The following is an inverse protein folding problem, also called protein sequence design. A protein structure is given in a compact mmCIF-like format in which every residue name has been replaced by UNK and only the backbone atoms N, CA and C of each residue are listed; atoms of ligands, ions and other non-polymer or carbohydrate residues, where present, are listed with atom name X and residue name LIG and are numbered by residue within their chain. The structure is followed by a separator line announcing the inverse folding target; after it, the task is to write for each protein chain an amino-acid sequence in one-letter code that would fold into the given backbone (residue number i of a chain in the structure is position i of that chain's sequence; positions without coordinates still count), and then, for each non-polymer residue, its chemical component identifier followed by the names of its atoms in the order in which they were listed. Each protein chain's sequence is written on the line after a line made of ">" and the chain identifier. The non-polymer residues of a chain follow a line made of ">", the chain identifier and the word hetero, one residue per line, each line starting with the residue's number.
data_IF_342514442131
#
_entry.id   IF_342514442131
#
_cell.length_a   1.000
_cell.length_b   1.000
_cell.length_c   1.000
_cell.angle_alpha   90.00
_cell.angle_beta   90.00
_cell.angle_gamma   90.00
#
_symmetry.space_group_name_H-M   'P 1'
#
loop_
_entity.id
_entity.type
_entity.pdbx_description
1 polymer ?
#
# COMPACT_ATOMS: atom_id res chain seq x y z
N UNK A 1 -53.19 -10.51 -4.30
CA UNK A 1 -52.25 -10.01 -3.76
C UNK A 1 -51.08 -9.94 -5.05
N UNK A 2 -50.73 -8.33 -4.43
CA UNK A 2 -49.60 -8.27 -5.31
C UNK A 2 -48.61 -9.14 -5.07
N UNK A 3 -47.41 -9.57 -6.34
CA UNK A 3 -46.38 -10.35 -5.89
C UNK A 3 -45.12 -9.19 -6.24
N UNK A 4 -43.62 -9.59 -5.69
CA UNK A 4 -42.87 -8.69 -6.21
C UNK A 4 -42.23 -9.36 -7.74
N UNK A 5 -42.77 -10.14 -8.24
CA UNK A 5 -42.80 -10.45 -10.00
C UNK A 5 -43.93 -9.57 -10.57
N UNK A 6 -45.17 -8.88 -9.81
CA UNK A 6 -45.76 -7.92 -10.64
C UNK A 6 -45.18 -6.29 -10.88
N UNK A 7 -43.79 -6.36 -10.22
CA UNK A 7 -43.45 -5.02 -10.84
C UNK A 7 -42.50 -4.79 -12.36
N UNK A 8 -42.81 -4.09 -12.65
CA UNK A 8 -41.36 -3.45 -13.94
C UNK A 8 -40.21 -4.04 -13.37
N UNK A 9 -39.54 -4.63 -14.26
CA UNK A 9 -38.20 -4.88 -14.54
C UNK A 9 -36.95 -4.36 -13.81
N UNK A 10 -37.07 -2.83 -14.36
CA UNK A 10 -36.56 -1.12 -14.00
C UNK A 10 -36.74 -1.44 -12.58
N UNK A 11 -37.75 -1.66 -11.87
CA UNK A 11 -37.84 -0.76 -10.21
C UNK A 11 -37.56 -2.20 -9.74
N UNK A 12 -37.55 -3.51 -10.17
CA UNK A 12 -36.70 -4.77 -9.31
C UNK A 12 -35.49 -4.69 -9.58
N UNK A 13 -35.00 -3.77 -10.07
CA UNK A 13 -33.46 -3.64 -10.60
C UNK A 13 -33.05 -2.98 -9.72
N UNK A 14 -33.64 -1.48 -10.14
CA UNK A 14 -33.71 0.00 -8.83
C UNK A 14 -33.31 -0.90 -7.20
N UNK A 15 -34.51 -1.27 -6.83
CA UNK A 15 -34.40 -2.15 -5.42
C UNK A 15 -33.39 -3.17 -5.28
N UNK A 16 -32.92 -3.92 -5.94
CA UNK A 16 -32.08 -5.11 -6.32
C UNK A 16 -30.70 -4.16 -5.99
N UNK A 17 -30.43 -2.93 -6.54
CA UNK A 17 -29.02 -1.98 -6.61
C UNK A 17 -28.70 -1.44 -4.93
N UNK A 18 -29.48 -1.49 -4.55
CA UNK A 18 -30.06 -0.84 -2.44
C UNK A 18 -29.48 -2.56 -1.73
N UNK A 19 -29.87 -3.33 -2.18
CA UNK A 19 -29.48 -4.78 -1.69
C UNK A 19 -27.54 -4.80 -1.39
N UNK A 20 -27.95 -5.17 -0.21
CA UNK A 20 -26.40 -5.80 0.29
C UNK A 20 -26.12 -6.87 -1.36
N UNK A 21 -25.17 -6.85 -1.67
CA UNK A 21 -24.68 -8.24 -2.40
C UNK A 21 -24.92 -9.81 -1.89
N UNK A 22 -24.68 -10.26 -0.73
CA UNK A 22 -25.09 -11.51 -0.60
C UNK A 22 -26.84 -11.29 -0.06
N UNK A 23 -27.43 -10.02 0.00
CA UNK A 23 -29.02 -10.50 -0.06
C UNK A 23 -29.59 -10.47 -1.45
N UNK A 24 -28.58 -9.91 -2.70
CA UNK A 24 -28.83 -9.93 -3.68
C UNK A 24 -28.55 -11.81 -4.70
N UNK A 25 -27.60 -12.53 -4.00
CA UNK A 25 -27.28 -13.73 -4.48
C UNK A 25 -28.73 -14.53 -3.81
N UNK A 26 -29.28 -14.30 -2.88
CA UNK A 26 -30.09 -14.60 -2.13
C UNK A 26 -31.02 -14.72 -2.84
N UNK A 27 -31.99 -13.24 -3.46
CA UNK A 27 -32.98 -12.44 -4.35
C UNK A 27 -32.82 -13.60 -5.39
N UNK A 28 -31.57 -13.71 -6.29
CA UNK A 28 -31.32 -14.68 -7.29
C UNK A 28 -31.67 -15.93 -7.61
N UNK A 29 -31.75 -16.47 -6.12
CA UNK A 29 -32.16 -17.73 -5.99
C UNK A 29 -33.62 -17.91 -5.84
N UNK A 30 -34.15 -17.40 -5.71
CA UNK A 30 -36.13 -17.70 -4.96
C UNK A 30 -36.06 -17.75 -6.29
N UNK A 31 -36.43 -17.50 -7.84
CA UNK A 31 -36.89 -17.71 -8.81
C UNK A 31 -36.02 -17.23 -9.77
N UNK A 32 -36.00 -18.19 -11.17
CA UNK A 32 -35.57 -18.11 -12.54
C UNK A 32 -35.79 -16.76 -13.17
N UNK A 33 -36.94 -15.75 -13.25
CA UNK A 33 -37.62 -14.99 -13.59
C UNK A 33 -36.66 -13.23 -12.73
N UNK A 34 -36.63 -13.60 -11.31
CA UNK A 34 -35.81 -12.74 -10.41
C UNK A 34 -33.82 -12.69 -10.92
N UNK A 35 -33.44 -13.91 -11.14
CA UNK A 35 -32.64 -14.04 -11.20
C UNK A 35 -31.91 -13.54 -12.57
N UNK A 36 -32.92 -13.85 -13.47
CA UNK A 36 -32.66 -12.95 -14.84
C UNK A 36 -32.65 -11.50 -15.36
N UNK A 37 -33.58 -10.76 -14.31
CA UNK A 37 -33.82 -9.42 -13.56
C UNK A 37 -32.70 -8.78 -13.05
N UNK A 38 -32.22 -9.37 -12.08
CA UNK A 38 -31.44 -9.10 -10.64
C UNK A 38 -29.81 -9.52 -11.37
N UNK A 39 -29.48 -10.51 -12.05
CA UNK A 39 -28.01 -10.67 -12.40
C UNK A 39 -27.90 -9.87 -13.55
N UNK A 40 -27.78 -8.38 -13.15
CA UNK A 40 -28.05 -7.34 -14.40
C UNK A 40 -26.46 -6.43 -13.75
N UNK A 41 -25.91 -6.02 -15.17
CA UNK A 41 -24.76 -5.31 -14.90
C UNK A 41 -24.83 -3.91 -14.19
N UNK A 42 -25.81 -3.07 -14.39
CA UNK A 42 -26.28 -1.92 -13.62
C UNK A 42 -26.84 -2.25 -12.18
N UNK A 43 -26.84 -3.25 -11.90
CA UNK A 43 -27.59 -3.81 -10.70
C UNK A 43 -26.34 -3.98 -9.60
N UNK A 44 -25.86 -4.24 -10.11
CA UNK A 44 -24.18 -5.20 -9.82
C UNK A 44 -23.21 -3.23 -9.49
N UNK A 45 -23.30 -2.96 -10.41
CA UNK A 45 -22.85 -1.65 -10.92
C UNK A 45 -23.14 -0.51 -9.48
N UNK A 46 -24.50 -0.42 -8.91
CA UNK A 46 -25.49 -0.15 -8.25
C UNK A 46 -24.99 -0.42 -6.43
N UNK A 47 -24.80 -1.70 -6.41
CA UNK A 47 -24.13 -2.09 -5.30
C UNK A 47 -22.88 -1.39 -5.14
N UNK A 48 -22.30 -1.63 -5.84
CA UNK A 48 -20.70 -1.85 -5.95
C UNK A 48 -20.49 0.49 -5.67
N UNK A 49 -21.25 1.17 -6.37
CA UNK A 49 -21.36 2.47 -6.18
C UNK A 49 -21.84 2.73 -4.99
N UNK A 50 -22.86 2.28 -4.19
CA UNK A 50 -23.65 2.83 -2.85
C UNK A 50 -23.33 1.53 -2.11
N UNK A 51 -22.89 0.60 -2.19
CA UNK A 51 -22.36 -0.02 -0.65
C UNK A 51 -22.34 0.48 0.37
N UNK A 52 -21.51 0.80 1.03
CA UNK A 52 -20.88 2.14 2.02
C UNK A 52 -21.79 3.17 2.27
N UNK A 53 -22.89 3.61 1.28
CA UNK A 53 -23.92 4.89 2.01
C UNK A 53 -25.07 4.38 2.20
N UNK A 54 -25.42 2.74 1.65
CA UNK A 54 -26.63 2.23 1.81
C UNK A 54 -26.75 1.76 3.08
N UNK A 55 -25.30 1.03 3.82
CA UNK A 55 -25.50 0.26 4.90
C UNK A 55 -25.37 1.27 5.64
N UNK A 56 -26.22 0.91 6.76
CA UNK A 56 -27.07 1.60 7.90
C UNK A 56 -25.53 1.50 8.71
N UNK A 57 -25.60 2.66 9.29
CA UNK A 57 -24.48 3.16 10.22
C UNK A 57 -22.87 2.57 9.84
N UNK A 58 -22.62 2.63 8.12
CA UNK A 58 -21.03 2.90 7.96
C UNK A 58 -20.81 4.18 7.94
N UNK A 59 -21.52 5.16 7.67
CA UNK A 59 -21.04 6.10 7.34
C UNK A 59 -20.75 7.25 8.45
N UNK A 60 -21.94 6.55 9.83
CA UNK A 60 -21.48 6.79 11.47
C UNK A 60 -20.42 6.51 12.10
N UNK A 61 -20.07 5.00 11.55
CA UNK A 61 -18.83 4.29 11.73
C UNK A 61 -17.97 4.85 11.66
N UNK A 62 -17.68 5.28 10.26
CA UNK A 62 -16.25 6.23 9.72
C UNK A 62 -16.56 7.25 10.25
N UNK A 63 -17.54 8.44 10.65
CA UNK A 63 -16.73 9.75 11.66
C UNK A 63 -16.67 9.19 12.59
N UNK A 64 -17.58 8.24 13.11
CA UNK A 64 -16.83 7.90 14.55
C UNK A 64 -15.54 7.67 14.72
N UNK A 65 -14.69 6.52 14.02
CA UNK A 65 -13.52 6.58 13.76
C UNK A 65 -12.60 7.66 13.58
N UNK A 66 -13.14 8.42 12.97
CA UNK A 66 -12.54 10.30 12.56
C UNK A 66 -12.60 10.71 13.86
N UNK A 67 -14.34 10.60 14.45
CA UNK A 67 -13.99 12.03 15.43
C UNK A 67 -13.17 11.48 17.24
N UNK A 68 -12.34 10.05 16.89
CA UNK A 68 -11.98 9.50 17.78
C UNK A 68 -10.53 9.67 17.55
N UNK A 69 -10.05 11.37 18.26
CA UNK A 69 -8.74 11.62 18.56
C UNK A 69 -8.11 12.42 17.22
N UNK A 70 -8.05 13.54 17.45
CA UNK A 70 -6.74 14.56 17.07
C UNK A 70 -6.60 13.87 15.17
N UNK A 71 -7.82 13.77 14.92
CA UNK A 71 -7.79 13.35 13.00
C UNK A 71 -8.36 14.90 12.68
N UNK A 72 -7.53 15.00 11.26
CA UNK A 72 -8.20 16.06 10.32
C UNK A 72 -9.71 15.62 9.62
N UNK A 73 -10.61 16.76 9.68
CA UNK A 73 -11.66 16.90 9.28
C UNK A 73 -11.94 15.76 7.62
N UNK A 74 -12.90 15.14 7.27
CA UNK A 74 -13.07 14.82 6.33
C UNK A 74 -13.99 15.72 5.63
N UNK A 75 -13.04 15.56 4.40
CA UNK A 75 -13.97 16.44 3.25
C UNK A 75 -15.39 15.52 2.81
N UNK A 76 -16.60 15.75 2.63
CA UNK A 76 -17.15 15.14 2.43
C UNK A 76 -17.22 14.47 1.07
N UNK A 77 -16.41 15.15 -0.01
CA UNK A 77 -15.90 14.37 -1.02
C UNK A 77 -15.38 13.13 -1.31
N UNK A 78 -14.65 12.85 -0.11
CA UNK A 78 -13.77 11.54 -0.09
C UNK A 78 -14.79 10.99 0.59
N UNK A 79 -16.47 10.94 0.77
CA UNK A 79 -17.31 9.99 0.81
C UNK A 79 -17.99 9.17 -0.61
N UNK A 80 -17.05 9.93 -1.26
CA UNK A 80 -18.16 9.92 -3.08
C UNK A 80 -16.96 8.93 -3.40
N UNK A 81 -17.34 7.63 -4.24
CA UNK A 81 -16.42 6.98 -5.00
C UNK A 81 -16.33 7.41 -6.07
N UNK A 82 -15.27 8.57 -6.36
CA UNK A 82 -15.09 9.84 -7.57
C UNK A 82 -15.05 8.42 -8.86
N UNK A 83 -13.84 7.38 -8.50
CA UNK A 83 -13.50 7.04 -9.98
C UNK A 83 -14.11 5.47 -10.04
N UNK A 84 -15.40 5.49 -9.21
CA UNK A 84 -16.12 4.10 -9.66
C UNK A 84 -17.09 4.44 -11.02
N UNK A 85 -17.48 5.43 -11.30
CA UNK A 85 -17.99 5.48 -12.32
C UNK A 85 -17.41 5.33 -13.53
N UNK A 86 -15.92 5.06 -13.52
CA UNK A 86 -15.30 5.06 -14.94
C UNK A 86 -14.92 3.39 -14.53
N UNK A 87 -14.58 3.60 -13.74
CA UNK A 87 -14.37 1.88 -13.40
C UNK A 87 -15.00 0.71 -13.84
N UNK A 88 -16.10 1.39 -13.30
CA UNK A 88 -17.70 0.13 -13.39
C UNK A 88 -18.14 0.84 -14.47
N UNK A 89 -17.95 1.30 -15.17
CA UNK A 89 -18.73 1.43 -16.97
C UNK A 89 -18.19 0.53 -17.90
N UNK A 90 -16.62 0.39 -17.81
CA UNK A 90 -16.34 -0.26 -18.34
C UNK A 90 -16.05 -2.12 -17.87
N UNK A 91 -16.62 -2.35 -16.90
CA UNK A 91 -16.68 -3.67 -15.75
C UNK A 91 -17.66 -4.96 -17.02
N UNK A 92 -17.38 -6.11 -17.03
CA UNK A 92 -17.90 -7.35 -17.08
C UNK A 92 -19.09 -7.21 -16.00
N UNK A 93 -19.66 -8.05 -16.22
CA UNK A 93 -20.74 -8.58 -15.55
C UNK A 93 -19.90 -9.39 -14.36
N UNK A 94 -19.08 -10.41 -14.69
CA UNK A 94 -18.28 -10.89 -13.12
C UNK A 94 -17.56 -10.03 -12.97
N UNK A 95 -17.18 -9.11 -13.49
CA UNK A 95 -15.79 -7.90 -12.60
C UNK A 95 -17.50 -7.33 -11.92
N UNK A 96 -18.07 -6.84 -12.61
CA UNK A 96 -19.17 -5.94 -11.83
C UNK A 96 -19.79 -6.93 -10.27
N UNK A 97 -19.80 -8.15 -10.63
CA UNK A 97 -20.17 -9.12 -8.87
C UNK A 97 -19.04 -8.92 -8.03
N UNK A 98 -17.64 -9.30 -8.65
CA UNK A 98 -16.69 -9.32 -8.06
C UNK A 98 -16.60 -7.60 -6.75
N UNK A 99 -16.53 -6.93 -7.57
CA UNK A 99 -16.48 -5.59 -7.00
C UNK A 99 -17.57 -5.05 -6.12
N UNK A 100 -18.73 -5.27 -6.70
CA UNK A 100 -19.92 -5.33 -5.36
C UNK A 100 -19.53 -6.35 -4.37
N UNK A 101 -18.87 -7.38 -4.54
CA UNK A 101 -19.09 -8.48 -3.18
C UNK A 101 -17.60 -7.55 -2.63
N UNK A 102 -16.29 -7.39 -3.06
CA UNK A 102 -15.26 -6.53 -1.92
C UNK A 102 -15.81 -5.58 -2.09
N UNK A 103 -16.90 -4.77 -2.49
CA UNK A 103 -17.45 -3.53 -1.77
C UNK A 103 -17.97 -3.77 -0.19
N UNK A 104 -18.94 -5.02 -0.48
CA UNK A 104 -19.74 -5.27 0.78
C UNK A 104 -18.97 -5.53 1.71
N UNK A 105 -17.45 -6.64 1.24
CA UNK A 105 -16.96 -6.72 2.43
C UNK A 105 -15.89 -6.09 3.02
N UNK A 106 -15.69 -4.83 2.56
CA UNK A 106 -14.75 -3.64 2.91
C UNK A 106 -16.12 -2.89 3.99
N UNK A 107 -16.97 -2.91 3.30
CA UNK A 107 -18.27 -2.22 4.46
C UNK A 107 -18.11 -2.65 5.38
N UNK A 108 -18.23 -4.03 5.79
CA UNK A 108 -18.65 -4.73 6.67
C UNK A 108 -17.51 -5.15 7.51
N UNK A 109 -16.45 -4.81 6.94
CA UNK A 109 -15.33 -4.93 7.92
C UNK A 109 -15.18 -3.69 8.59
N UNK A 110 -15.82 -2.28 8.13
CA UNK A 110 -16.05 -1.35 8.77
C UNK A 110 -16.66 -0.77 9.85
N UNK A 111 -18.19 -1.92 9.59
CA UNK A 111 -18.90 -1.76 10.84
C UNK A 111 -18.82 -2.87 11.70
N UNK A 112 -17.50 -4.06 11.57
CA UNK A 112 -17.14 -4.83 12.89
C UNK A 112 -16.45 -4.12 13.37
N UNK A 113 -16.49 -3.36 13.58
CA UNK A 113 -15.22 -2.34 14.66
C UNK A 113 -15.18 -3.35 16.05
N UNK A 114 -14.20 -4.15 16.28
CA UNK A 114 -13.90 -4.69 17.13
C UNK A 114 -14.69 -4.28 18.45
N UNK A 115 -15.36 -4.69 19.70
CA UNK A 115 -14.86 -4.05 20.55
C UNK A 115 -13.57 -3.77 21.04
N UNK A 116 -13.36 -2.92 21.82
CA UNK A 116 -11.75 -2.57 21.65
C UNK A 116 -10.39 -3.66 22.69
N UNK A 117 -11.54 -4.81 23.11
CA UNK A 117 -10.88 -6.00 23.96
C UNK A 117 -10.56 -7.26 23.48
N UNK A 118 -11.92 -6.98 21.97
CA UNK A 118 -11.50 -8.39 20.85
C UNK A 118 -10.72 -7.74 19.90
N UNK A 119 -9.70 -8.13 19.78
CA UNK A 119 -8.42 -7.64 18.75
C UNK A 119 -8.82 -9.12 17.87
N UNK A 120 -9.79 -9.43 17.36
CA UNK A 120 -10.37 -10.38 16.87
C UNK A 120 -10.43 -10.12 14.92
N UNK A 121 -10.52 -9.04 14.60
CA UNK A 121 -10.48 -8.92 13.10
C UNK A 121 -9.98 -10.19 12.55
N UNK A 122 -8.54 -10.29 12.77
CA UNK A 122 -7.45 -11.54 12.52
C UNK A 122 -8.53 -12.85 12.67
N UNK A 123 -9.15 -13.46 13.25
CA UNK A 123 -10.06 -14.75 13.43
C UNK A 123 -10.99 -14.82 12.69
N UNK A 124 -12.08 -13.63 12.24
CA UNK A 124 -12.89 -13.48 10.96
C UNK A 124 -11.91 -13.11 9.97
N UNK A 125 -10.80 -12.56 9.34
CA UNK A 125 -9.95 -12.50 8.17
C UNK A 125 -9.50 -14.10 8.25
N UNK A 126 -9.66 -15.05 9.24
CA UNK A 126 -8.75 -16.72 9.40
C UNK A 126 -8.37 -16.76 7.33
N UNK A 127 -7.41 -16.88 7.19
CA UNK A 127 -7.32 -17.33 5.66
C UNK A 127 -7.98 -18.75 5.04
N UNK A 128 -8.21 -19.29 6.51
CA UNK A 128 -9.07 -20.67 6.84
C UNK A 128 -10.36 -20.76 6.38
N UNK A 129 -11.15 -19.63 6.32
CA UNK A 129 -12.62 -19.25 5.78
C UNK A 129 -13.00 -19.61 4.75
N UNK A 130 -12.12 -20.31 3.87
CA UNK A 130 -12.33 -20.65 2.46
C UNK A 130 -13.19 -20.03 1.25
N UNK A 131 -13.38 -18.92 1.19
CA UNK A 131 -13.42 -17.75 -0.25
C UNK A 131 -13.16 -16.93 -0.53
N UNK A 132 -12.34 -16.04 0.33
CA UNK A 132 -12.58 -14.48 -0.28
C UNK A 132 -10.91 -13.99 0.94
N UNK A 133 -9.94 -14.00 0.00
CA UNK A 133 -8.18 -13.76 0.38
C UNK A 133 -8.36 -12.02 0.25
N UNK A 134 -7.80 -11.20 1.26
CA UNK A 134 -7.88 -10.10 1.39
C UNK A 134 -6.77 -9.18 0.41
N UNK A 135 -5.78 -10.60 0.14
CA UNK A 135 -4.77 -10.27 -0.63
C UNK A 135 -4.79 -10.15 -2.00
N UNK A 136 -6.34 -10.43 -2.51
CA UNK A 136 -7.06 -10.44 -3.79
C UNK A 136 -7.61 -8.75 -3.85
N UNK A 137 -8.50 -8.89 -3.34
CA UNK A 137 -9.62 -7.74 -3.36
C UNK A 137 -9.36 -6.41 -3.22
N UNK A 138 -8.42 -6.51 -1.61
CA UNK A 138 -8.70 -5.22 -1.13
C UNK A 138 -7.19 -4.03 -1.56
N UNK A 139 -6.49 -4.38 -1.84
CA UNK A 139 -5.40 -3.71 -2.49
C UNK A 139 -5.93 -3.02 -3.99
N UNK A 140 -7.06 -3.82 -4.91
CA UNK A 140 -7.53 -3.21 -5.87
C UNK A 140 -8.34 -1.89 -5.58
N UNK A 141 -9.93 -1.96 -4.29
CA UNK A 141 -10.39 -0.79 -3.28
C UNK A 141 -9.50 -0.13 -2.95
N UNK A 142 -8.16 -0.21 -2.54
CA UNK A 142 -7.48 0.75 -2.22
C UNK A 142 -7.46 1.70 -3.05
N UNK A 143 -6.27 0.84 -4.15
CA UNK A 143 -5.99 2.13 -5.23
C UNK A 143 -6.95 2.36 -6.22
N UNK A 144 -8.38 1.96 -5.67
CA UNK A 144 -9.80 2.79 -6.53
C UNK A 144 -10.08 3.86 -5.73
N UNK A 145 -9.55 4.05 -4.48
CA UNK A 145 -9.46 4.99 -3.35
C UNK A 145 -11.35 4.53 -2.92
N UNK A 146 -11.90 3.58 -2.63
CA UNK A 146 -13.11 3.27 -2.31
C UNK A 146 -13.70 3.94 -0.59
N UNK A 147 -14.32 4.57 -0.51
CA UNK A 147 -15.00 5.31 0.40
C UNK A 147 -14.77 4.36 1.81
N UNK A 148 -15.19 3.48 1.81
CA UNK A 148 -15.04 2.03 2.79
C UNK A 148 -13.52 2.15 3.56
N UNK A 149 -12.70 2.08 2.74
CA UNK A 149 -11.00 2.00 3.11
C UNK A 149 -10.61 3.35 3.90
N UNK A 150 -11.36 3.96 4.00
CA UNK A 150 -10.86 4.89 5.11
C UNK A 150 -11.41 4.90 6.48
N UNK A 151 -11.93 3.69 6.96
CA UNK A 151 -11.95 3.36 8.30
C UNK A 151 -11.64 2.17 8.29
N UNK A 152 -10.48 1.44 7.53
CA UNK A 152 -9.41 0.27 7.76
C UNK A 152 -8.11 0.99 8.70
N UNK A 153 -8.09 0.31 9.65
CA UNK A 153 -6.87 0.50 10.35
C UNK A 153 -5.60 -0.09 9.99
N UNK A 154 -4.82 0.11 10.47
CA UNK A 154 -3.18 -0.92 10.01
C UNK A 154 -3.10 -1.92 10.87
N UNK A 155 -3.65 -2.07 12.24
CA UNK A 155 -3.48 -2.66 13.16
C UNK A 155 -4.14 -4.07 12.75
N UNK A 156 -5.13 -4.00 11.63
CA UNK A 156 -5.75 -4.90 11.63
C UNK A 156 -4.87 -5.96 10.40
N UNK A 157 -4.22 -5.46 10.16
CA UNK A 157 -3.29 -5.93 9.13
C UNK A 157 -1.88 -6.54 9.20
N UNK A 158 -1.55 -6.20 10.50
CA UNK A 158 -0.39 -6.67 10.84
C UNK A 158 0.13 -8.51 11.35
N UNK A 159 -1.32 -8.90 11.32
CA UNK A 159 -1.57 -10.33 11.96
C UNK A 159 -0.67 -11.03 10.47
N UNK A 160 -2.06 -10.72 9.36
CA UNK A 160 -1.63 -11.59 7.99
C UNK A 160 -0.28 -10.88 7.57
N UNK A 161 0.55 -9.94 7.52
CA UNK A 161 1.45 -9.90 7.39
C UNK A 161 2.59 -10.52 8.16
N UNK A 162 2.42 -10.90 9.35
CA UNK A 162 3.27 -11.38 10.06
C UNK A 162 3.12 -13.40 9.77
N UNK A 163 2.18 -13.95 9.51
CA UNK A 163 1.36 -14.90 8.90
C UNK A 163 2.30 -15.20 7.46
N UNK A 164 1.87 -14.31 6.83
CA UNK A 164 3.31 -14.44 5.62
C UNK A 164 4.22 -14.60 5.17
N UNK A 165 4.76 -13.80 6.10
CA UNK A 165 6.26 -13.37 6.62
C UNK A 165 6.68 -14.62 7.33
N UNK A 166 6.17 -15.36 7.52
CA UNK A 166 6.23 -16.85 8.88
C UNK A 166 6.38 -17.91 8.07
N UNK A 167 4.88 -17.99 6.75
CA UNK A 167 4.81 -18.78 5.61
C UNK A 167 6.16 -19.22 5.03
N UNK A 168 6.64 -18.11 4.66
CA UNK A 168 7.90 -17.95 3.54
C UNK A 168 9.09 -18.47 4.54
N UNK A 169 9.38 -18.17 5.84
CA UNK A 169 10.37 -18.90 6.24
C UNK A 169 10.75 -20.16 6.37
N UNK A 170 9.47 -20.61 6.89
CA UNK A 170 9.19 -22.15 6.87
C UNK A 170 9.33 -22.92 5.44
N UNK A 171 8.77 -22.28 4.36
CA UNK A 171 9.27 -23.08 3.19
C UNK A 171 10.45 -22.94 2.80
N UNK A 172 11.13 -21.97 3.11
CA UNK A 172 12.55 -22.22 3.07
C UNK A 172 13.38 -22.92 3.47
N UNK A 173 13.23 -23.30 4.83
CA UNK A 173 13.84 -24.55 5.83
C UNK A 173 13.42 -25.78 5.67
N UNK A 174 11.99 -26.08 4.88
CA UNK A 174 10.74 -27.50 5.67
C UNK A 174 10.70 -27.59 3.85
N UNK A 175 10.63 -28.92 3.26
CA UNK A 175 10.34 -29.60 2.13
C UNK A 175 8.44 -29.78 2.10
N UNK A 176 8.25 -29.11 3.37
CA UNK A 176 6.46 -29.27 3.48
C UNK A 176 5.96 -28.07 3.17
N UNK A 177 5.83 -27.83 1.84
CA UNK A 177 5.06 -26.75 1.21
C UNK A 177 3.66 -27.08 0.83
N UNK A 178 2.93 -26.25 1.15
CA UNK A 178 1.42 -26.41 0.78
C UNK A 178 1.93 -26.62 -0.56
N UNK A 179 1.23 -27.33 -1.21
CA UNK A 179 1.51 -28.00 -2.81
C UNK A 179 0.73 -27.11 -3.55
N UNK A 180 -0.26 -26.09 -3.32
CA UNK A 180 -1.32 -25.59 -3.96
C UNK A 180 -1.12 -24.45 -4.51
N UNK A 181 0.19 -23.64 -3.64
CA UNK A 181 0.47 -22.36 -3.55
C UNK A 181 2.57 -21.89 -4.58
N UNK A 182 1.86 -21.68 -5.56
CA UNK A 182 3.19 -21.29 -6.44
C UNK A 182 4.18 -20.09 -5.99
N UNK A 183 5.60 -20.15 -5.63
CA UNK A 183 6.68 -19.38 -5.68
C UNK A 183 6.25 -17.89 -5.69
N UNK A 184 5.44 -17.64 -6.72
CA UNK A 184 5.37 -16.31 -7.61
C UNK A 184 3.90 -16.22 -6.88
N UNK A 185 2.70 -16.56 -6.57
CA UNK A 185 2.11 -16.81 -5.93
C UNK A 185 1.95 -15.83 -4.60
N UNK A 186 2.76 -16.77 -3.56
CA UNK A 186 3.21 -16.37 -2.34
C UNK A 186 4.29 -14.76 -2.21
N UNK A 187 4.83 -14.38 -3.74
CA UNK A 187 5.24 -13.12 -3.73
C UNK A 187 4.33 -12.51 -3.94
N UNK A 188 3.76 -12.71 -4.22
CA UNK A 188 2.25 -11.40 -5.22
C UNK A 188 1.40 -11.05 -3.77
N UNK A 189 0.98 -12.22 -3.17
CA UNK A 189 0.45 -12.12 -1.67
C UNK A 189 1.30 -11.64 -0.60
N UNK A 190 2.22 -11.60 -1.16
CA UNK A 190 2.92 -10.59 0.18
C UNK A 190 3.04 -8.86 -0.41
N UNK A 191 3.45 -8.54 -1.31
CA UNK A 191 3.18 -7.75 -1.71
C UNK A 191 2.24 -7.25 -2.07
N UNK A 192 0.80 -7.68 -2.17
CA UNK A 192 -0.17 -6.67 -2.38
C UNK A 192 -0.43 -6.88 -0.24
N UNK A 193 -0.27 -7.72 0.61
CA UNK A 193 -0.66 -7.43 1.83
C UNK A 193 0.46 -6.13 2.19
N UNK A 194 1.77 -6.08 1.87
CA UNK A 194 2.22 -4.59 1.70
C UNK A 194 1.65 -3.48 1.04
N UNK A 195 1.35 -3.38 0.15
CA UNK A 195 0.67 -2.26 -0.19
C UNK A 195 -0.91 -2.15 0.72
N UNK A 196 -1.36 -2.95 1.00
CA UNK A 196 -2.31 -2.71 1.98
C UNK A 196 -2.20 -2.01 3.08
N UNK A 197 -1.09 -2.49 3.93
CA UNK A 197 -0.12 -2.17 5.35
C UNK A 197 0.13 -0.24 4.98
N UNK A 198 0.42 -0.28 3.67
CA UNK A 198 1.66 1.01 3.32
C UNK A 198 0.62 2.29 3.31
N UNK A 199 -0.14 1.36 2.29
CA UNK A 199 -1.90 2.23 2.17
C UNK A 199 -2.57 3.00 3.35
N UNK A 200 -2.66 2.20 4.21
CA UNK A 200 -3.76 1.92 5.32
C UNK A 200 -2.57 3.08 6.54
N UNK A 201 -1.61 3.19 6.45
CA UNK A 201 -0.74 3.50 7.32
C UNK A 201 -0.33 4.71 7.08
N UNK A 202 -0.41 5.09 5.71
CA UNK A 202 -0.11 6.66 5.13
C UNK A 202 -1.41 7.08 5.24
N UNK A 203 -2.82 6.61 5.08
CA UNK A 203 -3.94 7.33 5.36
C UNK A 203 -4.02 7.54 6.61
N UNK A 204 -3.11 6.66 7.74
CA UNK A 204 -3.65 7.55 8.69
C UNK A 204 -2.47 8.78 8.88
N UNK A 205 -1.51 8.40 8.93
CA UNK A 205 -0.56 9.25 8.49
C UNK A 205 -0.57 10.98 8.61
N UNK A 206 -1.52 10.65 7.06
CA UNK A 206 -1.91 12.09 6.51
C UNK A 206 -3.16 12.32 7.29
N UNK A 207 -3.85 11.79 8.17
CA UNK A 207 -5.16 11.88 8.70
C UNK A 207 -5.02 12.23 10.07
N UNK A 208 -4.07 11.92 10.76
CA UNK A 208 -4.17 12.33 11.74
C UNK A 208 -2.99 13.62 12.34
N UNK A 209 -3.31 13.94 13.45
CA UNK A 209 -2.19 15.55 14.06
C UNK A 209 -1.29 14.71 14.87
N UNK A 210 -1.55 13.20 15.19
CA UNK A 210 -0.67 12.73 16.26
C UNK A 210 -0.08 11.20 15.70
N UNK A 211 0.71 11.30 15.29
CA UNK A 211 1.65 10.24 14.67
C UNK A 211 1.85 8.98 15.40
N UNK A 212 1.49 9.38 16.79
CA UNK A 212 2.13 8.48 17.75
C UNK A 212 0.80 7.51 18.35
N UNK A 213 -0.33 8.02 17.84
CA UNK A 213 -1.34 7.29 17.56
C UNK A 213 -1.71 5.70 16.85
N UNK A 214 -0.86 6.19 15.96
CA UNK A 214 -0.87 5.57 14.59
C UNK A 214 0.83 4.23 14.62
N UNK A 215 1.49 4.85 15.67
CA UNK A 215 2.51 4.17 16.42
C UNK A 215 2.67 3.15 16.77
N UNK A 216 1.88 4.00 17.85
CA UNK A 216 1.57 2.75 18.86
C UNK A 216 0.73 1.55 18.77
N UNK A 217 -0.21 1.89 17.59
CA UNK A 217 -0.93 0.61 16.94
C UNK A 217 0.29 -0.97 16.67
N UNK A 218 1.23 -0.06 16.37
CA UNK A 218 2.64 -1.54 16.08
C UNK A 218 2.98 -1.81 17.63
N UNK A 219 3.58 -0.81 18.04
CA UNK A 219 3.89 -1.09 19.24
C UNK A 219 3.28 -2.18 20.14
N UNK A 220 2.06 -1.74 20.10
CA UNK A 220 0.86 -2.94 20.76
C UNK A 220 1.03 -4.39 20.03
N UNK A 221 1.46 -3.74 19.36
CA UNK A 221 1.39 -5.36 18.43
C UNK A 221 2.73 -6.09 18.59
N UNK A 222 3.90 -5.27 18.60
CA UNK A 222 5.30 -6.00 18.75
C UNK A 222 5.63 -6.07 19.51
N UNK A 223 5.36 -5.07 20.66
CA UNK A 223 5.82 -4.64 22.25
C UNK A 223 4.92 -4.94 23.13
N UNK A 224 4.20 -6.20 23.13
CA UNK A 224 2.57 -5.91 23.96
C UNK A 224 2.75 -5.96 25.53
N UNK A 225 4.53 -6.36 26.40
CA UNK A 225 4.69 -6.08 27.49
C UNK A 225 4.74 -4.93 27.88
N UNK A 226 5.44 -4.26 27.39
CA UNK A 226 5.37 -2.62 27.65
C UNK A 226 4.01 -2.03 27.98
N UNK A 227 4.46 -2.35 29.50
CA UNK A 227 3.43 -1.81 30.40
C UNK A 227 3.46 -0.33 30.80
N UNK A 228 4.68 -0.15 30.60
CA UNK A 228 5.26 1.71 31.40
C UNK A 228 5.27 2.28 29.67
N UNK A 229 3.88 3.16 28.85
CA UNK A 229 4.07 4.39 28.28
C UNK A 229 3.76 5.40 28.68
N UNK A 230 4.19 5.46 29.90
CA UNK A 230 4.17 7.21 31.17
C UNK A 230 5.30 7.54 30.63
N UNK A 231 6.55 7.22 29.97
CA UNK A 231 7.51 8.06 30.02
C UNK A 231 7.68 8.44 28.50
N UNK A 232 7.99 9.62 27.77
CA UNK A 232 8.50 9.75 26.23
C UNK A 232 9.98 9.10 26.03
N UNK A 233 10.63 8.81 26.93
CA UNK A 233 11.81 7.89 26.52
C UNK A 233 11.81 6.30 26.92
N UNK A 234 10.45 5.81 27.50
CA UNK A 234 9.69 4.33 27.24
C UNK A 234 8.98 3.86 25.89
N UNK A 235 8.32 4.94 25.21
CA UNK A 235 7.83 5.24 23.96
C UNK A 235 8.77 5.08 23.00
N UNK A 236 10.08 6.23 23.08
CA UNK A 236 10.64 6.30 22.08
C UNK A 236 11.84 4.70 22.21
N UNK A 237 11.84 3.89 23.11
CA UNK A 237 12.38 2.72 22.78
C UNK A 237 11.69 1.62 22.54
N UNK A 238 10.23 1.55 22.98
CA UNK A 238 9.29 0.54 22.71
C UNK A 238 9.16 0.91 21.00
N UNK A 239 9.16 2.15 20.65
CA UNK A 239 9.01 2.31 19.17
C UNK A 239 10.56 1.75 18.46
N UNK A 240 11.75 2.08 18.64
CA UNK A 240 12.64 1.73 18.08
C UNK A 240 12.66 0.51 17.72
N UNK A 241 12.33 -0.29 19.06
CA UNK A 241 11.64 -1.93 19.06
C UNK A 241 11.55 -2.62 17.98
N UNK A 242 10.12 -1.95 17.78
CA UNK A 242 8.80 -2.11 16.69
C UNK A 242 9.30 -1.50 15.67
N UNK A 243 10.50 -0.70 15.24
CA UNK A 243 10.96 -0.39 14.13
C UNK A 243 11.76 -1.91 13.76
N UNK A 244 12.98 -2.41 14.61
CA UNK A 244 13.73 -3.38 14.79
C UNK A 244 13.48 -4.74 14.37
N UNK A 245 12.16 -5.12 15.01
CA UNK A 245 10.96 -6.04 14.60
C UNK A 245 10.65 -6.12 13.07
N UNK A 246 10.34 -4.73 12.53
CA UNK A 246 9.76 -4.63 11.51
C UNK A 246 11.03 -4.90 10.55
N UNK A 247 11.96 -4.37 10.21
CA UNK A 247 13.45 -4.88 9.68
C UNK A 247 13.72 -5.87 9.83
N UNK A 248 13.56 -6.46 11.02
CA UNK A 248 13.97 -8.52 10.92
C UNK A 248 12.79 -8.96 10.11
N UNK A 249 11.73 -8.49 10.14
CA UNK A 249 10.70 -9.07 8.88
C UNK A 249 10.88 -9.01 7.10
N UNK A 250 11.33 -7.45 7.07
CA UNK A 250 12.26 -7.24 6.27
C UNK A 250 12.51 -8.99 5.39
N UNK A 251 12.33 -9.17 4.36
CA UNK A 251 12.87 -10.15 3.49
C UNK A 251 14.01 -10.21 3.47
N UNK A 252 14.77 -11.40 3.52
CA UNK A 252 16.09 -11.71 3.30
C UNK A 252 17.12 -10.73 2.09
N UNK A 253 17.81 -10.28 3.13
CA UNK A 253 18.61 -9.72 1.34
C UNK A 253 19.41 -10.73 0.31
N UNK A 254 19.37 -10.19 -0.58
CA UNK A 254 20.23 -11.02 -1.72
C UNK A 254 21.89 -10.87 -1.39
N UNK A 255 22.18 -12.00 -1.00
CA UNK A 255 23.55 -11.93 -1.48
C UNK A 255 24.22 -10.91 -2.10
N UNK A 256 25.62 -10.22 -2.43
CA UNK A 256 25.76 -9.51 -2.57
C UNK A 256 25.66 -9.08 -4.09
N UNK A 257 25.24 -9.95 -5.53
CA UNK A 257 25.24 -10.03 -7.01
C UNK A 257 24.02 -10.36 -7.24
N UNK A 258 22.63 -10.10 -6.18
CA UNK A 258 21.08 -10.41 -6.84
C UNK A 258 20.30 -8.78 -6.80
N UNK A 259 20.26 -8.72 -7.60
CA UNK A 259 19.31 -7.06 -7.68
C UNK A 259 17.87 -7.15 -6.50
N UNK A 260 17.75 -6.25 -5.85
CA UNK A 260 16.82 -5.84 -4.98
C UNK A 260 15.74 -6.01 -5.53
N UNK A 261 14.80 -7.42 -5.23
CA UNK A 261 13.62 -7.57 -5.07
C UNK A 261 12.66 -7.17 -5.13
N UNK A 262 11.33 -6.37 -6.01
CA UNK A 262 10.12 -6.42 -5.36
C UNK A 262 9.53 -6.04 -4.27
N UNK A 263 9.48 -7.84 -3.67
CA UNK A 263 9.47 -7.59 -2.42
C UNK A 263 10.01 -7.00 -0.99
N UNK A 264 11.23 -6.93 -1.59
CA UNK A 264 11.91 -6.34 -0.62
C UNK A 264 11.89 -5.09 -0.45
N UNK A 265 11.68 -4.29 -1.85
CA UNK A 265 11.54 -2.73 -1.50
C UNK A 265 9.83 -2.69 -1.05
N UNK A 266 8.98 -3.91 -1.08
CA UNK A 266 7.60 -2.97 -0.90
C UNK A 266 7.54 -3.29 1.11
N UNK A 267 8.73 -4.37 1.72
CA UNK A 267 8.76 -4.53 2.66
C UNK A 267 9.54 -3.38 3.47
N UNK A 268 10.40 -2.89 2.97
CA UNK A 268 11.41 -1.47 3.44
C UNK A 268 10.47 -0.44 3.67
N UNK A 269 9.25 0.17 3.23
CA UNK A 269 8.44 1.68 2.79
C UNK A 269 7.70 1.28 4.44
N UNK A 270 7.15 0.14 4.85
CA UNK A 270 6.45 0.69 5.78
C UNK A 270 7.76 0.82 7.66
N UNK A 271 8.81 0.38 7.56
CA UNK A 271 9.47 0.79 9.04
C UNK A 271 10.02 2.30 8.53
N UNK A 272 10.44 2.16 7.17
CA UNK A 272 10.76 3.66 6.46
C UNK A 272 9.89 4.74 6.88
N UNK A 273 8.60 4.53 6.19
CA UNK A 273 7.66 5.43 6.57
C UNK A 273 7.51 5.74 8.34
N UNK A 274 7.06 4.81 8.79
CA UNK A 274 6.73 4.98 10.81
C UNK A 274 8.31 5.53 11.26
N UNK A 275 9.67 5.66 10.74
CA UNK A 275 10.68 6.23 11.73
C UNK A 275 10.69 7.16 11.24
N UNK A 276 10.67 7.84 9.48
CA UNK A 276 10.04 9.24 9.21
C UNK A 276 9.11 9.82 10.19
N UNK A 277 7.81 9.26 10.40
CA UNK A 277 6.73 9.63 11.14
C UNK A 277 7.35 10.35 12.77
N UNK A 278 8.25 9.45 13.65
CA UNK A 278 8.54 9.70 14.52
C UNK A 278 9.85 10.47 14.24
N UNK A 279 11.03 10.86 13.51
CA UNK A 279 12.03 11.60 13.28
C UNK A 279 11.73 12.54 12.97
N UNK A 280 10.67 12.89 12.42
CA UNK A 280 10.34 14.52 11.66
C UNK A 280 9.26 14.85 11.88
N UNK A 281 8.24 14.62 12.94
CA UNK A 281 7.26 15.00 13.24
C UNK A 281 6.68 16.52 12.51
N UNK A 282 7.72 17.30 13.12
CA UNK A 282 7.09 18.49 12.58
C UNK A 282 7.50 18.79 10.87
N UNK A 283 8.47 18.43 10.70
CA UNK A 283 9.00 18.64 8.91
C UNK A 283 8.52 17.97 8.44
N UNK A 284 7.24 16.80 8.47
CA UNK A 284 6.44 16.35 7.44
C UNK A 284 5.24 17.25 7.32
N UNK A 285 5.08 18.20 8.34
CA UNK A 285 4.23 19.08 7.92
C UNK A 285 4.67 20.48 7.06
N UNK A 286 5.87 20.94 7.13
CA UNK A 286 6.47 22.17 6.60
C UNK A 286 7.59 21.72 5.73
N UNK A 287 8.08 20.55 5.76
CA UNK A 287 9.55 20.47 4.57
C UNK A 287 9.39 19.26 3.86
N UNK A 288 8.88 17.84 4.19
CA UNK A 288 9.05 17.33 3.07
C UNK A 288 7.62 15.79 4.01
N UNK A 289 6.68 16.33 3.96
CA UNK A 289 5.63 15.54 3.55
C UNK A 289 5.56 14.09 3.27
N UNK A 290 5.04 12.72 3.63
CA UNK A 290 5.00 11.51 3.59
C UNK A 290 4.11 11.84 2.57
N UNK A 291 4.08 11.01 1.20
CA UNK A 291 3.29 11.03 0.05
C UNK A 291 1.47 10.34 1.11
N UNK A 292 0.64 11.44 0.69
CA UNK A 292 -0.86 10.98 1.08
C UNK A 292 -1.46 9.95 0.03
N UNK A 293 -1.82 8.75 0.00
CA UNK A 293 -2.68 7.73 -0.30
C UNK A 293 -3.66 8.13 -1.48
N UNK A 294 -4.59 9.15 -0.98
CA UNK A 294 -5.58 10.12 -1.51
C UNK A 294 -4.93 11.00 -3.21
N UNK A 295 -3.78 11.51 -2.76
CA UNK A 295 -2.94 12.53 -3.84
C UNK A 295 -2.55 11.15 -4.65
N UNK A 296 -2.25 10.02 -4.55
CA UNK A 296 -1.00 9.09 -5.33
C UNK A 296 -2.23 8.77 -6.28
N UNK A 297 -2.24 9.44 -8.05
CA UNK A 297 -2.99 8.82 -9.36
C UNK A 297 -2.92 7.35 -9.19
N UNK A 298 -3.17 5.97 -8.50
CA UNK A 298 -2.74 4.65 -8.87
C UNK A 298 -3.65 4.39 -10.02
N UNK A 299 -4.64 4.97 -10.51
CA UNK A 299 -5.41 4.55 -11.81
C UNK A 299 -5.08 4.93 -12.92
N UNK A 300 -3.82 6.20 -12.56
CA UNK A 300 -2.99 6.46 -13.56
C UNK A 300 -2.01 5.82 -14.28
N UNK A 301 -1.28 5.19 -13.47
CA UNK A 301 -0.21 4.33 -13.32
C UNK A 301 -0.01 2.60 -13.38
N UNK A 302 -1.30 2.57 -12.96
CA UNK A 302 -1.15 1.24 -12.26
C UNK A 302 -2.72 0.73 -13.09
N UNK A 303 -2.27 -0.53 -14.41
CA UNK A 303 -3.35 -1.45 -15.03
C UNK A 303 -4.32 -2.00 -13.99
N UNK A 304 -5.10 -1.08 -13.14
CA UNK A 304 -6.12 -1.99 -12.21
C UNK A 304 -6.99 -2.78 -13.12
N UNK A 305 -6.91 -4.03 -13.33
CA UNK A 305 -8.08 -4.58 -13.66
C UNK A 305 -9.10 -5.36 -12.82
N UNK A 306 -10.03 -5.61 -13.12
CA UNK A 306 -11.67 -5.70 -12.14
C UNK A 306 -11.46 -6.93 -12.08
N UNK A 307 -10.92 -8.09 -12.37
CA UNK A 307 -10.32 -9.28 -12.14
C UNK A 307 -8.91 -9.68 -12.08
N UNK A 308 -8.21 -10.80 -10.84
CA UNK A 308 -7.61 -11.14 -11.00
C UNK A 308 -7.80 -12.23 -10.08
N UNK A 309 -7.85 -13.37 -10.80
CA UNK A 309 -8.27 -14.43 -10.74
C UNK A 309 -7.35 -15.55 -10.04
N UNK A 310 -5.98 -14.94 -9.66
CA UNK A 310 -4.79 -15.58 -9.10
C UNK A 310 -3.81 -14.59 -8.83
N UNK A 311 -3.55 -14.69 -8.29
CA UNK A 311 -2.40 -13.52 -7.14
C UNK A 311 -0.83 -13.22 -7.86
N UNK A 312 -1.18 -12.04 -8.73
CA UNK A 312 0.27 -12.24 -9.47
C UNK A 312 0.57 -10.72 -10.54
N UNK A 313 -0.73 -10.26 -10.70
CA UNK A 313 -0.95 -9.20 -11.57
C UNK A 313 -0.84 -8.10 -10.67
N UNK A 314 -1.54 -7.52 -10.08
CA UNK A 314 -1.80 -6.68 -8.71
C UNK A 314 -0.20 -6.06 -8.52
N UNK A 315 0.23 -6.91 -7.84
CA UNK A 315 1.62 -6.51 -7.45
C UNK A 315 2.71 -6.21 -8.68
N UNK A 316 2.86 -6.36 -10.10
CA UNK A 316 3.20 -6.02 -10.82
C UNK A 316 2.53 -4.78 -11.91
N UNK A 317 0.99 -4.80 -12.08
CA UNK A 317 0.54 -3.52 -12.67
C UNK A 317 0.78 -2.59 -12.44
N UNK A 318 1.89 -1.87 -11.84
CA UNK A 318 2.61 -0.21 -11.66
C UNK A 318 3.66 -0.68 -13.00
N UNK A 319 4.07 -1.68 -13.10
CA UNK A 319 5.55 -1.31 -13.75
C UNK A 319 5.67 -1.17 -14.87
N UNK A 320 4.39 -1.51 -15.96
CA UNK A 320 4.86 -0.84 -17.56
C UNK A 320 4.60 0.86 -17.41
N UNK A 321 3.74 1.51 -16.53
CA UNK A 321 3.73 2.75 -16.95
C UNK A 321 4.81 3.86 -15.73
N UNK A 322 4.88 2.72 -15.08
CA UNK A 322 5.98 3.56 -13.26
C UNK A 322 7.42 3.45 -14.25
N UNK A 323 7.58 2.56 -14.73
CA UNK A 323 9.42 2.67 -15.44
C UNK A 323 9.48 3.12 -16.61
N UNK A 324 8.48 4.03 -17.15
CA UNK A 324 8.32 4.65 -18.20
C UNK A 324 9.43 5.95 -18.23
N UNK A 325 10.23 7.01 -18.92
CA UNK A 325 10.57 8.18 -18.73
C UNK A 325 9.41 9.03 -18.30
N UNK A 326 8.58 8.92 -18.88
CA UNK A 326 7.72 10.26 -18.65
C UNK A 326 6.91 9.79 -17.59
N UNK A 327 6.80 8.93 -16.72
CA UNK A 327 6.50 8.85 -15.38
C UNK A 327 7.87 9.50 -14.55
N UNK A 328 8.77 8.81 -14.96
CA UNK A 328 9.95 8.74 -13.70
C UNK A 328 10.55 10.64 -14.19
N UNK A 329 10.31 11.22 -15.18
CA UNK A 329 10.89 12.54 -14.91
C UNK A 329 9.44 13.54 -14.24
N UNK A 330 10.39 14.39 -13.45
CA UNK A 330 9.62 15.26 -12.57
C UNK A 330 10.12 15.47 -11.30
N UNK A 331 9.89 16.39 -10.78
CA UNK A 331 9.90 16.60 -9.05
C UNK A 331 9.95 15.37 -8.23
N UNK A 332 10.98 15.37 -7.47
CA UNK A 332 11.04 13.92 -6.56
C UNK A 332 11.52 15.08 -5.05
N UNK A 333 10.96 14.07 -4.30
CA UNK A 333 11.36 14.16 -2.75
C UNK A 333 11.63 12.51 -1.99
N UNK A 334 12.13 12.89 -1.22
CA UNK A 334 12.32 11.67 0.25
C UNK A 334 13.23 11.98 1.03
N UNK A 335 13.75 10.89 1.39
CA UNK A 335 14.38 10.55 3.04
C UNK A 335 15.24 9.29 2.56
N UNK A 336 16.38 9.29 3.46
CA UNK A 336 17.78 8.45 3.27
C UNK A 336 17.93 8.20 4.87
N UNK A 337 18.69 7.17 4.73
CA UNK A 337 18.78 6.54 6.74
C UNK A 337 20.78 6.06 6.48
N UNK A 338 21.55 6.59 7.35
CA UNK A 338 22.45 6.12 7.15
C UNK A 338 22.96 5.50 8.62
N UNK A 339 23.19 4.16 8.38
CA UNK A 339 23.57 2.93 9.43
C UNK A 339 25.44 2.83 9.59
N UNK A 340 25.78 3.76 9.18
CA UNK A 340 27.12 3.45 9.20
C UNK A 340 27.56 3.95 10.77
N UNK A 341 27.06 5.02 11.23
CA UNK A 341 26.89 5.11 12.90
C UNK A 341 26.57 4.28 13.80
N UNK A 342 25.64 3.27 13.36
CA UNK A 342 25.66 2.12 13.75
C UNK A 342 26.19 1.31 14.43
N UNK A 343 27.76 1.02 13.92
CA UNK A 343 28.09 -0.29 13.66
C UNK A 343 29.46 0.60 14.76
N UNK A 344 29.14 -0.53 16.37
CA UNK A 344 29.79 -0.06 17.24
C UNK A 344 29.36 0.02 18.72
N UNK A 345 27.91 0.69 18.69
CA UNK A 345 27.25 0.71 19.14
C UNK A 345 26.31 -0.29 19.85
N UNK A 346 25.85 -0.74 21.58
CA UNK A 346 25.39 -1.84 21.83
C UNK A 346 24.01 -1.46 21.39
N UNK A 347 23.53 -0.43 20.98
CA UNK A 347 21.94 -0.33 20.24
C UNK A 347 22.08 0.45 18.41
N UNK A 348 21.99 0.03 17.62
CA UNK A 348 21.69 0.84 16.59
C UNK A 348 20.79 1.65 16.49
N UNK A 349 21.38 2.80 16.08
CA UNK A 349 20.27 3.91 16.04
C UNK A 349 20.31 4.72 14.57
N UNK A 350 19.79 4.18 13.68
CA UNK A 350 19.56 4.27 12.17
C UNK A 350 19.07 5.98 12.52
N UNK A 351 19.63 6.57 11.52
CA UNK A 351 19.52 8.39 11.28
C UNK A 351 19.06 8.49 10.08
N UNK A 352 17.84 9.14 10.04
CA UNK A 352 17.49 9.84 9.28
C UNK A 352 18.67 11.13 9.08
N UNK A 353 18.99 11.68 7.44
CA UNK A 353 19.19 13.18 7.59
C UNK A 353 18.17 13.44 7.07
N UNK A 354 18.49 15.28 7.28
CA UNK A 354 17.18 15.82 6.72
C UNK A 354 16.93 15.19 4.94
N UNK A 355 14.92 15.87 4.91
CA UNK A 355 14.87 15.44 3.49
C UNK A 355 15.72 15.96 2.57
N UNK A 356 16.02 14.78 1.30
CA UNK A 356 16.17 15.01 0.27
C UNK A 356 15.18 15.87 -0.80
N UNK A 357 15.54 17.15 -1.23
CA UNK A 357 14.42 17.63 -1.90
C UNK A 357 14.75 18.72 -2.73
N UNK A 358 14.03 19.17 -3.91
CA UNK A 358 14.38 19.53 -5.22
C UNK A 358 14.84 18.63 -6.27
N UNK A 359 14.40 17.33 -5.91
CA UNK A 359 14.64 16.29 -7.12
C UNK A 359 14.27 16.08 -8.22
N UNK A 360 14.99 16.69 -8.86
CA UNK A 360 14.65 16.84 -10.65
C UNK A 360 14.88 15.77 -11.04
N UNK A 361 14.17 14.53 -11.43
CA UNK A 361 14.36 13.50 -12.33
C UNK A 361 14.00 14.28 -13.79
N UNK A 362 15.35 13.88 -14.50
CA UNK A 362 14.89 13.96 -15.68
C UNK A 362 15.60 12.22 -16.35
N UNK A 363 14.47 11.98 -16.89
CA UNK A 363 14.53 10.31 -17.84
C UNK A 363 14.53 10.57 -19.14
N UNK A 364 15.09 9.70 -20.07
CA UNK A 364 14.66 9.36 -21.28
C UNK A 364 14.70 7.82 -22.10
N UNK A 365 14.26 7.78 -22.89
CA UNK A 365 13.96 6.31 -24.05
C UNK A 365 15.72 5.76 -23.53
N UNK A 366 16.37 4.50 -23.62
CA UNK A 366 17.50 4.11 -23.69
C UNK A 366 18.06 4.51 -25.47
N UNK A 367 19.27 4.62 -25.76
CA UNK A 367 19.48 4.90 -27.20
C UNK A 367 19.79 3.14 -27.43
N UNK A 368 19.83 3.12 -28.93
CA UNK A 368 19.78 1.90 -29.05
C UNK A 368 21.47 1.28 -28.76
N UNK A 369 22.60 1.75 -28.47
CA UNK A 369 23.48 1.21 -28.65
C UNK A 369 23.66 1.05 -26.60
N UNK A 370 22.93 0.88 -26.00
CA UNK A 370 22.94 1.06 -24.28
C UNK A 370 21.57 -0.15 -24.57
N UNK A 371 20.88 -0.62 -25.33
CA UNK A 371 20.06 -1.99 -25.03
C UNK A 371 20.97 -3.12 -25.07
N UNK A 372 22.41 -3.27 -25.02
CA UNK A 372 22.85 -4.53 -25.24
C UNK A 372 23.17 -5.66 -24.14
N UNK A 373 22.58 -5.22 -22.76
CA UNK A 373 22.67 -6.12 -21.70
C UNK A 373 21.52 -6.47 -20.84
N UNK A 374 20.68 -5.73 -20.54
CA UNK A 374 19.57 -5.51 -19.66
C UNK A 374 18.45 -5.47 -20.32
N UNK A 375 17.14 -5.56 -19.81
CA UNK A 375 15.59 -5.05 -20.49
C UNK A 375 15.66 -3.45 -19.83
N UNK A 376 16.56 -2.68 -20.04
CA UNK A 376 16.15 -1.65 -19.37
C UNK A 376 14.97 -1.05 -19.97
N UNK A 377 13.76 0.08 -19.29
CA UNK A 377 12.69 0.42 -19.76
C UNK A 377 13.27 2.16 -19.83
N UNK A 378 13.94 2.86 -18.85
CA UNK A 378 14.21 4.10 -19.02
C UNK A 378 15.61 3.98 -18.59
N UNK A 379 16.47 5.46 -18.88
CA UNK A 379 17.63 6.37 -18.28
C UNK A 379 17.11 7.42 -18.02
N UNK A 380 18.03 7.68 -16.57
CA UNK A 380 18.11 8.93 -15.96
C UNK A 380 19.44 9.24 -16.26
N UNK A 381 19.57 10.21 -16.70
CA UNK A 381 20.26 11.61 -17.44
C UNK A 381 21.17 12.37 -16.12
N UNK A 382 21.93 12.34 -16.24
CA UNK A 382 23.45 13.44 -14.98
C UNK A 382 22.73 14.78 -15.15
N UNK A 383 22.03 15.49 -16.02
CA UNK A 383 21.32 16.56 -15.69
C UNK A 383 20.15 16.46 -14.80
N UNK A 384 19.89 15.06 -13.95
CA UNK A 384 18.87 15.60 -12.82
C UNK A 384 19.78 15.68 -11.84
N UNK A 385 19.00 16.84 -10.75
CA UNK A 385 19.90 17.36 -9.53
C UNK A 385 19.12 16.75 -8.16
N UNK A 386 19.51 17.00 -7.36
CA UNK A 386 18.84 17.43 -5.76
C UNK A 386 19.42 18.14 -4.73
N UNK A 387 19.29 18.29 -3.85
CA UNK A 387 19.48 18.79 -2.87
C UNK A 387 19.32 17.64 -0.95
N UNK A 388 20.40 18.09 -0.62
CA UNK A 388 19.97 17.30 0.93
C UNK A 388 21.08 18.00 1.95
N UNK A 389 20.98 17.32 3.06
CA UNK A 389 21.99 17.72 4.08
C UNK A 389 23.62 18.13 3.87
N UNK A 390 24.08 17.02 2.62
CA UNK A 390 25.38 17.39 2.28
C UNK A 390 25.70 18.35 1.02
N UNK A 391 24.50 18.91 0.20
CA UNK A 391 24.53 20.03 -0.41
C UNK A 391 23.80 19.52 -1.71
N UNK A 392 24.17 19.94 -3.07
CA UNK A 392 23.48 20.09 -4.25
C UNK A 392 24.52 18.69 -5.07
N UNK A 393 23.51 17.80 -5.33
CA UNK A 393 23.61 16.34 -5.88
C UNK A 393 22.92 16.25 -7.53
N UNK A 394 24.00 15.49 -8.25
CA UNK A 394 23.38 14.51 -9.35
C UNK A 394 22.76 13.43 -9.38
N UNK A 395 22.45 12.92 -10.06
CA UNK A 395 21.74 11.27 -9.99
C UNK A 395 21.19 10.92 -11.23
N UNK A 396 22.26 9.49 -11.85
CA UNK A 396 22.56 9.27 -12.71
C UNK A 396 21.77 7.55 -12.90
N UNK A 397 21.45 7.06 -13.83
CA UNK A 397 21.36 5.59 -13.67
C UNK A 397 20.41 5.40 -14.53
N UNK A 398 19.69 3.99 -14.74
CA UNK A 398 18.86 3.13 -15.02
C UNK A 398 17.51 2.51 -14.38
N UNK A 399 16.73 2.15 -15.03
CA UNK A 399 15.44 1.32 -14.64
C UNK A 399 15.14 0.16 -15.86
N UNK A 400 14.75 -0.81 -15.12
CA UNK A 400 13.97 -1.89 -15.75
C UNK A 400 13.19 -2.38 -16.06
N UNK A 401 12.44 -3.02 -16.75
CA UNK A 401 11.31 -2.93 -17.29
C UNK A 401 10.39 -4.05 -16.33
N UNK A 402 11.00 -4.19 -15.13
CA UNK A 402 10.64 -5.53 -13.71
C UNK A 402 10.88 -4.37 -12.84
N UNK A 403 11.09 -2.92 -12.86
CA UNK A 403 10.97 -1.97 -12.19
C UNK A 403 12.67 -2.19 -11.03
N UNK A 404 13.48 -2.54 -11.64
CA UNK A 404 14.51 -2.49 -10.94
C UNK A 404 15.20 -1.48 -11.09
N UNK A 405 16.04 -0.60 -10.00
CA UNK A 405 16.26 0.46 -10.35
C UNK A 405 18.05 0.22 -9.47
N UNK A 406 18.73 1.53 -10.57
CA UNK A 406 19.89 1.33 -10.15
C UNK A 406 20.56 2.69 -10.98
N UNK A 407 20.83 3.15 -9.39
CA UNK A 407 21.65 4.77 -9.55
C UNK A 407 22.92 5.13 -8.92
N UNK A 408 23.37 5.83 -9.53
CA UNK A 408 24.86 6.86 -9.22
C UNK A 408 24.12 8.03 -8.66
N UNK A 409 24.19 8.69 -7.18
CA UNK A 409 24.15 10.00 -6.69
C UNK A 409 25.81 10.40 -6.56
N UNK A 410 26.38 11.44 -7.02
CA UNK A 410 27.49 12.50 -7.05
C UNK A 410 26.92 13.90 -6.36
N UNK A 411 27.90 14.24 -5.16
CA UNK A 411 27.96 15.67 -4.64
C UNK A 411 28.52 16.34 -5.70
N UNK A 412 28.74 17.49 -5.93
CA UNK A 412 28.87 18.46 -7.13
C UNK A 412 29.83 18.99 -6.74
N UNK A 413 30.34 19.43 -5.34
CA UNK A 413 31.37 20.09 -4.78
C UNK A 413 32.69 19.21 -3.97
N UNK A 414 31.84 18.18 -3.28
CA UNK A 414 32.50 17.44 -2.17
C UNK A 414 32.93 16.27 -3.29
N UNK A 415 32.74 15.74 -4.49
CA UNK A 415 33.07 14.49 -5.07
C UNK A 415 33.01 13.25 -5.12
N UNK A 416 32.01 13.31 -3.80
CA UNK A 416 31.70 11.73 -3.14
C UNK A 416 30.18 11.43 -3.53
N UNK A 417 31.01 9.90 -4.34
CA UNK A 417 29.98 8.83 -5.01
C UNK A 417 28.92 8.36 -4.70
N UNK A 418 27.57 7.74 -4.72
CA UNK A 418 27.25 6.54 -3.52
C UNK A 418 26.51 6.02 -4.85
N UNK A 419 26.70 4.54 -4.70
CA UNK A 419 25.77 3.74 -5.92
C UNK A 419 24.13 3.28 -4.53
N UNK A 420 23.10 3.27 -5.42
CA UNK A 420 21.89 3.03 -4.80
C UNK A 420 21.37 1.96 -6.24
N UNK A 421 20.67 0.95 -5.05
CA UNK A 421 20.13 0.23 -5.86
C UNK A 421 18.81 -0.08 -5.14
N UNK A 422 17.51 -0.02 -5.98
CA UNK A 422 16.13 -0.35 -5.65
C UNK A 422 15.30 -0.86 -6.62
N UNK A 423 13.97 -0.66 -5.81
CA UNK A 423 13.27 -0.88 -7.08
C UNK A 423 12.04 0.16 -7.10
N UNK A 424 10.93 0.81 -7.88
CA UNK A 424 10.20 1.07 -8.02
C UNK A 424 8.82 0.62 -7.74
N UNK A 425 8.09 0.98 -6.52
CA UNK A 425 6.76 0.50 -6.65
C UNK A 425 5.78 1.60 -6.72
N UNK A 426 4.64 1.61 -6.01
CA UNK A 426 2.97 2.20 -6.46
C UNK A 426 3.37 3.81 -5.63
N UNK A 427 4.27 3.22 -4.29
CA UNK A 427 4.44 4.62 -3.74
C UNK A 427 5.78 5.35 -3.73
N UNK A 428 6.56 5.05 -5.00
CA UNK A 428 8.38 5.62 -5.06
C UNK A 428 9.17 4.82 -5.46
N UNK A 429 10.10 5.20 -5.60
CA UNK A 429 11.59 4.33 -5.56
C UNK A 429 12.09 4.06 -4.35
N UNK A 430 12.36 2.56 -3.48
CA UNK A 430 12.66 2.16 -2.59
C UNK A 430 14.08 1.52 -2.93
N UNK A 431 14.59 1.57 -1.47
CA UNK A 431 15.70 0.53 -1.69
C UNK A 431 17.07 1.06 -0.90
N UNK A 432 18.64 0.65 -1.02
CA UNK A 432 19.19 0.94 -0.36
C UNK A 432 20.39 1.66 -1.18
N UNK A 433 21.49 2.31 -0.23
CA UNK A 433 22.49 3.13 -0.60
C UNK A 433 23.53 2.25 -0.38
N UNK A 434 24.66 2.12 -0.76
CA UNK A 434 26.24 1.69 -1.07
C UNK A 434 26.30 0.27 -0.31
N UNK A 435 25.21 -0.30 -0.04
CA UNK A 435 25.02 -1.98 -0.21
C UNK A 435 25.30 -2.34 1.26
N UNK A 436 24.84 -3.61 2.12
CA UNK A 436 25.27 -4.46 3.68
C UNK A 436 26.33 -3.64 4.23
N UNK A 437 27.01 -3.47 3.73
CA UNK A 437 28.69 -3.26 4.62
C UNK A 437 28.79 -1.95 4.67
N UNK A 438 27.90 -1.13 4.21
CA UNK A 438 28.25 0.52 4.34
C UNK A 438 27.16 1.16 3.59
N UNK A 439 26.34 2.07 4.47
CA UNK A 439 25.00 2.32 3.94
C UNK A 439 23.93 2.62 4.52
N UNK A 440 22.47 2.97 3.88
CA UNK A 440 21.14 2.68 4.57
C UNK A 440 20.78 2.61 3.32
N UNK A 441 19.30 2.80 3.68
CA UNK A 441 18.16 3.14 3.25
C UNK A 441 17.20 4.18 2.41
N UNK A 442 16.87 3.76 1.07
CA UNK A 442 15.97 5.54 0.62
C UNK A 442 14.88 4.84 0.40
N UNK A 443 14.27 6.28 0.43
CA UNK A 443 12.64 6.08 -0.17
C UNK A 443 12.37 7.53 -0.74
N UNK A 444 12.30 7.46 -1.88
CA UNK A 444 11.44 8.70 -3.04
C UNK A 444 10.37 8.81 -3.80
N UNK A 445 9.63 9.68 -3.54
CA UNK A 445 8.33 9.71 -4.42
C UNK A 445 8.14 11.08 -4.71
N UNK A 446 7.12 10.82 -5.71
CA UNK A 446 6.80 12.29 -6.47
C UNK A 446 6.29 13.53 -5.26
N UNK A 447 7.00 15.09 -5.51
CA UNK A 447 6.16 15.71 -4.46
C UNK A 447 5.00 15.87 -5.18
N UNK A 448 4.31 16.11 -5.88
CA UNK A 448 2.80 16.06 -6.00
C UNK A 448 1.66 14.92 -5.29
N UNK A 449 2.30 13.63 -5.11
CA UNK A 449 1.68 13.05 -4.04
C UNK A 449 1.52 13.72 -2.98
N UNK A 450 2.30 14.78 -2.42
CA UNK A 450 2.42 15.20 -0.62
C UNK A 450 1.06 15.94 -0.09
#
# INVERSE_FOLDING_TARGET
>A
MATLLSLPNELLQQVASYLPFASLLNLQRLSRRLHGICNDRLVLQGIAQHCFSNTRGAKESLLRVLAASNRNDLDPSQLEWLEGGSVLADASIDEAKYLAYAAQRCTEAVLIQPPANQKEWASHLSPWNTSFDISEWLPQLLALHHPATLALEPDAFLRPICEVHQRRLHTRNESISDPSATPDEQRAEFINLHFVICYVTLQRLGNTRDYTETTRQFENYFCPSSTNHDTALATANNFRETIRLLCDHVTDYPHEDIASSQSQAFSWILPLMLQIAVQFPLAIREHGPLPKSTKIPFQTFMEIRSLYPAGGSFSTCHLQKTTSPDFLTGKWIGYYTDERQSRGLSQPTTRYDPPMVDVQIVARKPLEHELNTEAISAKIDLQSRGFDAHGEFTLEGQVSFKGEVTLVKQYIFAGWTWRWSGCITPFGIVGDWSGRRYGGHFWIWKVEWC
#
